data_IF_494240933332
#
_entry.id   IF_494240933332
#
_cell.length_a   1.000
_cell.length_b   1.000
_cell.length_c   1.000
_cell.angle_alpha   90.00
_cell.angle_beta   90.00
_cell.angle_gamma   90.00
#
_symmetry.space_group_name_H-M   'P 1'
#
loop_
_entity.id
_entity.type
_entity.pdbx_description
1 polymer ?
#
# COMPACT_ATOMS: atom_id res chain seq x y z
N UNK A 1 2.61 -24.40 40.48
CA UNK A 1 2.95 -25.68 39.41
C UNK A 1 3.41 -24.74 38.14
N UNK A 2 3.20 -23.24 37.48
CA UNK A 2 3.15 -22.66 36.92
C UNK A 2 4.92 -22.19 36.32
N UNK A 3 5.42 -21.62 37.59
CA UNK A 3 6.38 -21.61 37.06
C UNK A 3 7.81 -22.72 36.34
N UNK A 4 7.67 -23.22 36.69
CA UNK A 4 8.69 -24.89 36.67
C UNK A 4 8.70 -24.74 35.28
N UNK A 5 7.06 -25.02 34.97
CA UNK A 5 6.94 -24.78 33.20
C UNK A 5 7.27 -24.07 32.79
N UNK A 6 6.99 -22.77 32.93
CA UNK A 6 7.86 -21.05 32.36
C UNK A 6 9.16 -21.57 32.17
N UNK A 7 9.82 -21.44 32.73
CA UNK A 7 11.25 -21.56 32.79
C UNK A 7 11.63 -23.09 31.51
N UNK A 8 11.30 -24.02 31.78
CA UNK A 8 11.36 -25.16 30.67
C UNK A 8 10.99 -25.06 29.17
N UNK A 9 9.54 -24.22 29.28
CA UNK A 9 9.47 -23.15 28.06
C UNK A 9 10.19 -22.55 27.19
N UNK A 10 10.79 -21.55 27.97
CA UNK A 10 11.45 -20.67 27.75
C UNK A 10 12.43 -21.06 26.98
N UNK A 11 13.18 -22.20 27.51
CA UNK A 11 14.95 -22.62 27.67
C UNK A 11 14.30 -23.12 26.47
N UNK A 12 12.97 -23.72 26.17
CA UNK A 12 12.86 -24.79 25.00
C UNK A 12 13.02 -23.85 23.75
N UNK A 13 12.10 -22.88 23.95
CA UNK A 13 11.84 -21.96 22.85
C UNK A 13 13.11 -21.24 22.50
N UNK A 14 13.67 -21.07 23.00
CA UNK A 14 15.17 -20.51 23.19
C UNK A 14 15.96 -21.35 22.05
N UNK A 15 16.47 -22.62 22.62
CA UNK A 15 16.76 -23.77 21.54
C UNK A 15 15.95 -23.38 19.84
N UNK A 16 14.98 -24.07 20.13
CA UNK A 16 14.50 -23.93 18.67
C UNK A 16 14.31 -22.95 17.72
N UNK A 17 13.66 -21.88 18.07
CA UNK A 17 13.63 -20.46 17.15
C UNK A 17 15.40 -20.00 16.82
N UNK A 18 16.65 -20.18 17.42
CA UNK A 18 17.82 -20.17 17.24
C UNK A 18 18.16 -20.82 15.61
N UNK A 19 17.67 -22.46 16.33
CA UNK A 19 18.42 -23.13 14.91
C UNK A 19 17.44 -23.19 14.00
N UNK A 20 16.22 -22.40 13.72
CA UNK A 20 15.12 -22.66 12.84
C UNK A 20 15.38 -21.79 12.15
N UNK A 21 16.14 -19.80 12.70
CA UNK A 21 16.33 -18.94 12.22
C UNK A 21 17.96 -18.99 11.46
N UNK A 22 18.75 -20.07 12.05
CA UNK A 22 19.77 -20.23 11.32
C UNK A 22 19.78 -21.01 10.07
N UNK A 23 18.89 -22.20 10.12
CA UNK A 23 18.75 -22.57 8.91
C UNK A 23 17.60 -21.69 7.76
N UNK A 24 17.12 -20.85 8.25
CA UNK A 24 16.42 -20.43 7.24
C UNK A 24 17.52 -19.24 6.81
N UNK A 25 18.65 -18.49 7.49
CA UNK A 25 19.74 -17.91 6.97
C UNK A 25 20.32 -18.45 6.27
N UNK A 26 20.74 -19.72 6.42
CA UNK A 26 21.62 -20.53 5.33
C UNK A 26 20.72 -20.84 4.07
N UNK A 27 19.73 -21.61 4.03
CA UNK A 27 18.79 -21.73 3.10
C UNK A 27 18.86 -20.22 2.33
N UNK A 28 18.84 -19.03 2.88
CA UNK A 28 18.17 -17.96 1.78
C UNK A 28 19.67 -16.94 1.55
N UNK A 29 20.68 -16.89 2.25
CA UNK A 29 22.13 -16.57 1.92
C UNK A 29 22.41 -16.03 0.57
N UNK A 30 22.24 -16.89 -0.09
CA UNK A 30 22.76 -16.84 -1.43
C UNK A 30 21.55 -16.16 -2.75
N UNK A 31 20.47 -15.33 -1.92
CA UNK A 31 19.73 -15.06 -2.97
C UNK A 31 19.70 -13.32 -2.59
N UNK A 32 19.92 -12.70 -3.99
CA UNK A 32 20.42 -11.30 -3.84
C UNK A 32 19.22 -10.78 -5.35
N UNK A 33 19.05 -9.34 -4.78
CA UNK A 33 18.55 -8.77 -5.77
C UNK A 33 19.40 -8.00 -7.12
N UNK A 34 19.48 -8.47 -8.87
CA UNK A 34 20.18 -7.97 -9.53
C UNK A 34 20.03 -6.57 -9.96
N UNK A 35 20.69 -5.88 -10.97
CA UNK A 35 20.35 -4.41 -11.73
C UNK A 35 19.06 -4.46 -12.38
N UNK A 36 18.73 -5.97 -12.68
CA UNK A 36 17.82 -6.42 -13.52
C UNK A 36 16.17 -5.79 -12.59
N UNK A 37 16.54 -5.98 -11.43
CA UNK A 37 15.06 -5.82 -10.60
C UNK A 37 14.75 -7.62 -10.39
N UNK A 38 15.96 -8.15 -10.76
CA UNK A 38 15.13 -9.68 -10.90
C UNK A 38 15.67 -9.98 -9.35
N UNK A 39 15.26 -11.13 -8.86
CA UNK A 39 15.99 -12.01 -8.07
C UNK A 39 16.39 -12.86 -8.25
N UNK A 40 17.54 -13.41 -8.06
CA UNK A 40 18.57 -14.36 -8.21
C UNK A 40 19.48 -15.47 -7.32
N UNK A 41 19.59 -16.58 -8.05
CA UNK A 41 20.24 -17.34 -6.61
C UNK A 41 21.55 -17.03 -6.95
N UNK A 42 22.92 -17.51 -6.32
CA UNK A 42 24.37 -17.44 -6.52
C UNK A 42 24.33 -17.93 -8.17
N UNK A 43 23.61 -19.43 -8.49
CA UNK A 43 24.00 -19.84 -10.10
C UNK A 43 23.50 -19.21 -11.33
N UNK A 44 22.67 -18.32 -10.81
CA UNK A 44 22.24 -17.21 -11.67
C UNK A 44 20.20 -17.72 -12.11
N UNK A 45 19.92 -18.89 -11.72
CA UNK A 45 18.43 -18.72 -11.54
C UNK A 45 18.02 -18.02 -10.87
N UNK A 46 16.28 -17.00 -11.86
CA UNK A 46 15.42 -16.45 -11.51
C UNK A 46 14.70 -17.10 -10.66
N UNK A 47 14.63 -16.15 -9.25
CA UNK A 47 13.43 -16.97 -8.20
C UNK A 47 12.50 -16.14 -8.22
N UNK A 48 12.47 -14.80 -8.39
CA UNK A 48 11.14 -13.80 -8.80
C UNK A 48 11.62 -12.74 -9.93
N UNK A 49 10.70 -12.85 -10.65
CA UNK A 49 11.00 -10.97 -11.89
C UNK A 49 11.00 -10.08 -11.40
N UNK A 50 10.33 -9.61 -10.30
CA UNK A 50 10.55 -8.55 -9.72
C UNK A 50 10.14 -8.47 -7.84
N UNK A 51 11.32 -7.97 -7.56
CA UNK A 51 11.48 -8.34 -6.12
C UNK A 51 10.00 -7.74 -5.49
N UNK A 52 9.43 -8.32 -4.48
CA UNK A 52 8.39 -8.01 -3.56
C UNK A 52 7.30 -8.23 -4.31
N UNK A 53 7.21 -8.32 -6.11
CA UNK A 53 6.12 -8.43 -6.95
C UNK A 53 5.75 -6.78 -7.43
N UNK A 54 6.54 -5.86 -6.42
CA UNK A 54 6.31 -4.34 -6.73
C UNK A 54 7.31 -3.53 -6.72
N UNK A 55 8.67 -4.11 -6.71
CA UNK A 55 10.05 -3.58 -6.76
C UNK A 55 10.32 -2.62 -5.74
N UNK A 56 9.39 -2.58 -4.55
CA UNK A 56 9.50 -1.19 -3.38
C UNK A 56 10.52 -2.07 -2.05
N UNK A 57 11.10 -0.93 -1.47
CA UNK A 57 11.66 -1.27 -0.63
C UNK A 57 10.80 -1.38 0.84
N UNK A 58 10.22 -2.44 1.57
CA UNK A 58 9.48 -2.19 3.02
C UNK A 58 10.05 -1.08 4.01
N UNK A 59 10.95 -0.72 3.70
CA UNK A 59 11.10 0.08 4.41
C UNK A 59 10.60 1.70 4.87
N UNK A 60 10.54 1.76 3.17
CA UNK A 60 9.57 3.01 2.65
C UNK A 60 7.71 2.20 2.81
N UNK A 61 7.21 1.50 2.87
CA UNK A 61 5.81 1.13 3.11
C UNK A 61 5.69 1.26 4.35
N UNK A 62 4.23 1.87 4.15
CA UNK A 62 3.18 2.53 5.34
C UNK A 62 2.07 1.82 5.16
N UNK A 63 1.59 1.41 6.70
CA UNK A 63 -0.15 0.68 6.17
C UNK A 63 -1.30 2.41 6.20
N UNK A 64 -1.64 2.03 4.88
CA UNK A 64 -2.77 3.15 4.69
C UNK A 64 -3.83 2.57 4.62
N UNK A 65 -5.19 3.25 4.82
CA UNK A 65 -6.35 2.61 4.31
C UNK A 65 -7.08 3.25 3.44
N UNK A 66 -7.78 2.07 2.84
CA UNK A 66 -8.28 2.21 1.53
C UNK A 66 -9.59 2.37 1.52
N UNK A 67 -10.00 4.07 1.72
CA UNK A 67 -11.78 3.88 2.20
C UNK A 67 -12.60 3.37 1.17
N UNK A 68 -11.94 3.46 0.05
CA UNK A 68 -12.83 2.95 -1.40
C UNK A 68 -13.37 1.85 -1.24
N UNK A 69 -12.26 0.68 -1.03
CA UNK A 69 -12.61 -0.52 -0.82
C UNK A 69 -14.13 -1.53 -0.20
N UNK A 70 -13.87 -0.28 1.04
CA UNK A 70 -15.45 -1.33 1.90
C UNK A 70 -16.60 -0.08 2.01
N UNK A 71 -16.64 0.39 0.73
CA UNK A 71 -17.68 2.10 0.62
C UNK A 71 -18.77 0.67 0.11
N UNK A 72 -20.47 0.88 0.36
CA UNK A 72 -21.47 0.34 -0.56
C UNK A 72 -21.45 1.38 -2.14
N UNK A 73 -21.62 0.09 -2.77
CA UNK A 73 -21.84 0.38 -4.25
C UNK A 73 -22.60 2.54 -4.27
N UNK A 74 -23.85 2.66 -3.67
CA UNK A 74 -24.28 3.54 -3.54
C UNK A 74 -23.60 4.75 -3.20
N UNK A 75 -22.94 4.46 -1.51
CA UNK A 75 -22.52 5.48 -1.20
C UNK A 75 -20.88 5.80 -1.82
N UNK A 76 -20.20 4.89 -2.73
CA UNK A 76 -19.46 4.72 -3.22
C UNK A 76 -19.67 6.22 -4.84
N UNK A 77 -20.68 5.32 -5.27
CA UNK A 77 -21.45 5.97 -6.47
C UNK A 77 -21.59 7.78 -6.00
N UNK A 78 -22.36 7.87 -5.19
CA UNK A 78 -22.40 9.56 -4.47
C UNK A 78 -21.08 10.49 -3.76
N UNK A 79 -20.07 9.27 -3.20
CA UNK A 79 -18.84 10.17 -2.82
C UNK A 79 -17.66 10.48 -4.18
N UNK A 80 -17.69 9.69 -5.44
CA UNK A 80 -17.07 9.43 -6.47
C UNK A 80 -17.32 9.67 -7.93
N UNK A 81 -18.78 9.77 -7.86
CA UNK A 81 -19.65 10.15 -9.21
C UNK A 81 -19.39 11.68 -9.16
N UNK A 82 -19.41 12.46 -10.78
CA UNK A 82 -19.40 13.64 -10.85
C UNK A 82 -20.30 13.87 -12.30
N UNK A 83 -21.92 14.65 -11.82
CA UNK A 83 -22.63 15.13 -12.73
C UNK A 83 -22.05 16.71 -12.83
N UNK A 84 -21.64 16.79 -14.41
CA UNK A 84 -21.30 18.38 -15.07
C UNK A 84 -22.51 19.64 -14.52
N UNK A 85 -23.74 18.82 -14.24
CA UNK A 85 -25.11 19.66 -14.42
C UNK A 85 -25.91 20.14 -12.97
N UNK A 86 -25.24 19.58 -11.88
CA UNK A 86 -25.81 20.11 -11.06
C UNK A 86 -25.33 21.13 -10.00
N UNK A 87 -25.82 21.75 -9.65
CA UNK A 87 -25.67 23.31 -9.08
C UNK A 87 -24.93 23.02 -8.01
N UNK A 88 -25.24 21.74 -7.33
CA UNK A 88 -24.55 21.56 -5.81
C UNK A 88 -23.37 21.53 -5.72
N UNK A 89 -22.28 21.69 -5.71
CA UNK A 89 -21.17 21.43 -6.20
C UNK A 89 -19.91 20.59 -5.34
N UNK A 90 -20.09 19.55 -5.40
CA UNK A 90 -19.37 18.33 -5.27
C UNK A 90 -18.18 17.70 -6.42
N UNK A 91 -17.01 17.33 -5.55
CA UNK A 91 -15.71 17.15 -6.28
C UNK A 91 -15.61 15.58 -6.18
N UNK A 92 -15.67 14.54 -7.72
CA UNK A 92 -14.36 13.65 -7.83
C UNK A 92 -15.03 13.05 -9.07
N UNK A 93 -14.11 12.17 -9.36
CA UNK A 93 -13.94 11.17 -10.94
C UNK A 93 -13.02 10.37 -10.35
N UNK A 94 -13.71 8.55 -10.57
CA UNK A 94 -13.08 7.67 -10.96
C UNK A 94 -13.67 6.32 -12.14
N UNK A 95 -12.82 6.20 -12.65
CA UNK A 95 -13.01 5.20 -13.54
C UNK A 95 -13.51 3.67 -12.89
N UNK A 96 -14.62 3.13 -13.57
CA UNK A 96 -15.39 1.90 -12.84
C UNK A 96 -14.30 1.30 -12.83
N UNK A 97 -13.80 0.72 -13.79
CA UNK A 97 -12.72 -0.03 -14.03
C UNK A 97 -11.73 -0.61 -13.32
N UNK A 98 -11.04 0.07 -12.61
CA UNK A 98 -10.02 0.13 -11.58
C UNK A 98 -10.70 0.16 -10.07
N UNK A 99 -11.76 0.30 -9.83
CA UNK A 99 -13.14 0.14 -8.75
C UNK A 99 -13.54 -1.70 -8.85
N UNK A 100 -13.65 -2.26 -9.92
CA UNK A 100 -14.08 -3.61 -10.31
C UNK A 100 -12.99 -4.60 -9.72
N UNK A 101 -11.74 -3.76 -10.50
CA UNK A 101 -10.24 -4.89 -10.12
C UNK A 101 -9.85 -4.27 -8.80
N UNK A 102 -10.10 -3.57 -8.00
CA UNK A 102 -9.67 -3.50 -6.84
C UNK A 102 -10.65 -4.31 -5.62
N UNK A 103 -11.98 -4.43 -5.93
CA UNK A 103 -12.92 -5.13 -5.46
C UNK A 103 -12.54 -6.56 -5.59
N UNK A 104 -12.05 -7.36 -6.81
CA UNK A 104 -11.51 -8.76 -6.88
C UNK A 104 -10.20 -8.80 -6.54
N UNK A 105 -9.45 -8.02 -6.34
CA UNK A 105 -8.13 -8.34 -5.12
C UNK A 105 -8.40 -8.28 -3.99
N UNK A 106 -9.49 -6.99 -3.31
CA UNK A 106 -9.85 -7.05 -1.85
C UNK A 106 -10.89 -8.05 -1.53
N UNK A 107 -10.61 -9.50 -1.70
CA UNK A 107 -11.31 -10.49 -1.17
C UNK A 107 -11.35 -10.81 -0.09
N UNK A 108 -10.19 -10.17 1.03
CA UNK A 108 -10.37 -10.30 2.65
C UNK A 108 -11.64 -9.17 3.22
N UNK A 109 -11.57 -8.27 2.64
CA UNK A 109 -12.20 -7.28 3.27
C UNK A 109 -11.31 -6.16 4.32
N UNK A 110 -10.50 -6.32 4.16
CA UNK A 110 -9.06 -5.75 5.39
C UNK A 110 -9.22 -4.30 4.44
N UNK A 111 -9.31 -3.25 4.99
CA UNK A 111 -9.47 -1.61 4.45
C UNK A 111 -7.90 -1.01 4.66
N UNK A 112 -6.65 -2.08 5.29
CA UNK A 112 -5.40 -1.59 5.35
C UNK A 112 -4.30 -2.30 4.64
N UNK A 113 -3.90 -1.39 4.20
CA UNK A 113 -2.61 -2.01 2.94
C UNK A 113 -1.16 -1.51 3.22
N UNK A 114 -0.37 -2.11 3.29
CA UNK A 114 1.03 -1.72 3.48
C UNK A 114 0.90 -0.92 1.77
N UNK A 115 1.62 0.36 1.73
CA UNK A 115 1.85 0.81 0.60
C UNK A 115 3.13 2.15 0.60
N UNK A 116 3.61 2.15 -0.50
CA UNK A 116 5.12 3.06 -0.04
C UNK A 116 4.64 4.34 -0.23
N UNK A 117 3.73 5.03 -0.86
CA UNK A 117 3.59 6.49 -0.55
C UNK A 117 1.96 6.75 -0.35
N UNK A 118 2.77 7.75 1.03
CA UNK A 118 0.98 8.17 1.81
C UNK A 118 1.02 9.45 1.21
N UNK A 119 -0.15 9.29 0.45
CA UNK A 119 -0.61 10.83 -0.49
C UNK A 119 -1.18 11.58 0.61
N UNK A 120 -2.02 10.83 1.78
CA UNK A 120 -2.99 12.09 2.52
C UNK A 120 -1.74 12.84 3.46
N UNK A 121 -0.88 11.99 3.84
CA UNK A 121 0.49 12.68 4.36
C UNK A 121 1.21 13.69 3.27
N UNK A 122 1.00 13.84 1.88
CA UNK A 122 2.01 14.37 0.93
C UNK A 122 0.88 15.55 0.70
N UNK A 123 -0.35 15.44 0.60
CA UNK A 123 -1.84 16.65 0.80
C UNK A 123 -1.51 17.35 1.68
N UNK A 124 -1.56 16.85 3.27
CA UNK A 124 -1.30 17.60 4.46
C UNK A 124 -0.24 18.55 4.55
N UNK A 125 0.81 17.66 3.76
CA UNK A 125 2.44 18.34 3.66
C UNK A 125 2.14 19.56 2.98
N UNK A 126 1.81 19.78 1.79
CA UNK A 126 1.45 20.78 0.52
C UNK A 126 0.16 21.53 1.35
N UNK A 127 -0.73 21.47 1.80
CA UNK A 127 -1.60 22.84 2.14
C UNK A 127 -0.78 23.36 3.34
N UNK A 128 0.06 22.61 4.16
CA UNK A 128 0.93 24.00 4.71
C UNK A 128 2.16 24.35 4.36
N UNK A 129 2.57 23.80 3.27
CA UNK A 129 3.71 24.77 2.68
C UNK A 129 3.21 25.83 1.93
N UNK A 130 2.41 25.49 1.00
CA UNK A 130 1.60 26.52 0.35
C UNK A 130 0.25 27.89 1.01
N UNK A 131 0.37 27.08 2.35
CA UNK A 131 -0.53 28.17 3.50
C UNK A 131 -2.03 28.04 2.88
N UNK A 132 -2.58 27.40 2.02
CA UNK A 132 -3.92 27.14 1.33
C UNK A 132 -5.00 27.37 2.12
N UNK A 133 -5.61 28.23 1.98
CA UNK A 133 -6.78 29.35 2.33
C UNK A 133 -7.97 28.45 1.87
N UNK A 134 -8.91 27.21 2.74
CA UNK A 134 -10.23 26.88 2.42
C UNK A 134 -11.13 27.52 2.09
N UNK A 135 -10.91 28.74 2.51
CA UNK A 135 -12.20 30.07 2.17
C UNK A 135 -11.89 30.47 1.03
N UNK A 136 -11.23 30.57 0.56
CA UNK A 136 -10.84 31.27 -1.17
C UNK A 136 -11.09 29.61 -2.04
N UNK A 137 -11.97 30.15 -3.26
CA UNK A 137 -12.10 29.05 -4.56
C UNK A 137 -10.58 28.71 -5.07
N UNK A 138 -10.84 27.26 -5.15
CA UNK A 138 -9.32 26.68 -6.00
C UNK A 138 -9.64 27.42 -7.05
N UNK A 139 -7.77 27.77 -7.25
CA UNK A 139 -7.90 28.29 -8.97
C UNK A 139 -7.19 27.20 -9.83
N UNK A 140 -7.77 26.22 -9.41
CA UNK A 140 -7.37 24.63 -10.32
C UNK A 140 -8.46 24.57 -11.22
N UNK A 141 -8.15 24.24 -12.57
CA UNK A 141 -9.48 23.67 -13.11
C UNK A 141 -9.00 22.27 -13.28
N UNK A 142 -10.19 21.21 -12.73
CA UNK A 142 -10.38 20.25 -12.92
C UNK A 142 -10.05 19.03 -14.03
N UNK A 143 -9.82 19.49 -15.27
CA UNK A 143 -9.49 18.73 -16.04
C UNK A 143 -7.98 18.78 -16.20
N UNK A 144 -7.43 19.82 -15.49
CA UNK A 144 -5.89 19.49 -15.64
C UNK A 144 -5.70 18.81 -14.00
N UNK A 145 -6.58 18.06 -13.26
CA UNK A 145 -6.09 17.20 -12.72
C UNK A 145 -5.94 16.10 -12.90
N UNK A 146 -7.08 16.06 -14.02
CA UNK A 146 -7.21 14.33 -14.75
C UNK A 146 -6.09 14.17 -15.91
N UNK A 147 -5.46 15.56 -16.59
CA UNK A 147 -4.79 14.91 -17.05
C UNK A 147 -3.47 14.70 -16.79
N UNK A 148 -3.09 15.57 -15.36
CA UNK A 148 -2.06 15.47 -14.80
C UNK A 148 -1.61 13.85 -14.17
N UNK A 149 -2.89 13.23 -13.63
CA UNK A 149 -2.51 12.22 -12.96
C UNK A 149 -2.41 10.79 -13.76
N UNK A 150 -3.26 10.94 -15.53
CA UNK A 150 -2.97 10.03 -16.01
C UNK A 150 -1.54 10.20 -16.94
N UNK A 151 -1.03 11.62 -16.85
CA UNK A 151 0.21 11.67 -17.30
C UNK A 151 1.39 11.14 -16.60
N UNK A 152 1.06 11.07 -14.89
CA UNK A 152 2.11 10.41 -13.67
C UNK A 152 2.45 9.21 -13.83
#
# INVERSE_FOLDING_TARGET
>A
MGGKKGLIDTAVKTFETGYIQRLLVKSMEDIMVKYDGTVRNSLGDVIQFLYGEDEMDSVWSETQKLDSLKAKKSTFDTLYEYEIDDPNWNLSYILLEAVENLKKIAVAGANSWPLPVNIQRLVLNAQKIFKIDFWRPSDMHPMEIVETVDKL
#
